data_IF_427060842155
#
_entry.id   IF_427060842155
#
_cell.length_a   1.000
_cell.length_b   1.000
_cell.length_c   1.000
_cell.angle_alpha   90.00
_cell.angle_beta   90.00
_cell.angle_gamma   90.00
#
_symmetry.space_group_name_H-M   'P 1'
#
loop_
_entity.id
_entity.type
_entity.pdbx_description
1 polymer ?
#
# COMPACT_ATOMS: atom_id res chain seq x y z
N UNK A 1 13.43 6.45 -23.57
CA UNK A 1 12.34 6.81 -22.46
C UNK A 1 11.99 5.78 -21.40
N UNK A 2 11.74 5.80 -20.98
CA UNK A 2 11.76 5.12 -19.67
C UNK A 2 10.04 5.24 -19.33
N UNK A 3 9.04 4.80 -19.45
CA UNK A 3 7.84 5.16 -19.16
C UNK A 3 8.05 4.75 -17.58
N UNK A 4 7.88 6.08 -17.14
CA UNK A 4 7.50 6.41 -15.68
C UNK A 4 5.86 6.16 -15.20
N UNK A 5 6.04 4.72 -15.28
CA UNK A 5 4.17 4.98 -14.99
C UNK A 5 3.81 5.47 -13.95
N UNK A 6 2.87 6.19 -14.07
CA UNK A 6 2.19 7.53 -12.95
C UNK A 6 2.69 6.80 -11.13
N UNK A 7 3.02 7.39 -10.46
CA UNK A 7 3.30 6.83 -8.76
C UNK A 7 1.47 6.86 -8.48
N UNK A 8 1.48 5.23 -8.10
CA UNK A 8 0.36 5.25 -8.01
C UNK A 8 -0.11 5.78 -6.55
N UNK A 9 -1.05 6.79 -6.56
CA UNK A 9 -0.98 7.41 -5.51
C UNK A 9 -2.44 6.99 -4.45
N UNK A 10 -1.75 6.97 -3.06
CA UNK A 10 -2.77 5.91 -1.98
C UNK A 10 -3.27 7.21 -1.07
N UNK A 11 -4.28 8.13 -1.27
CA UNK A 11 -4.30 9.40 -0.25
C UNK A 11 -4.84 8.61 1.22
N UNK A 12 -4.36 9.28 2.16
CA UNK A 12 -4.59 9.49 2.95
C UNK A 12 -3.38 7.69 4.14
N UNK A 13 -2.89 7.39 3.13
CA UNK A 13 -1.94 6.63 3.65
C UNK A 13 -0.46 7.11 4.87
N UNK A 14 -0.69 6.17 5.95
CA UNK A 14 0.46 6.14 6.93
C UNK A 14 0.70 5.55 7.50
N UNK A 15 2.10 5.15 7.31
CA UNK A 15 2.92 3.95 8.14
C UNK A 15 3.81 4.50 9.16
N UNK A 16 2.88 4.02 10.43
CA UNK A 16 3.82 4.37 11.98
C UNK A 16 3.92 3.12 12.91
N UNK A 17 5.26 3.10 13.37
CA UNK A 17 5.58 1.77 13.90
C UNK A 17 4.98 0.13 13.46
N UNK A 18 5.10 -0.01 12.46
CA UNK A 18 4.66 -0.84 11.80
C UNK A 18 3.08 -1.18 11.36
N UNK A 19 2.14 -0.12 11.99
CA UNK A 19 0.78 0.08 11.96
C UNK A 19 0.54 0.89 10.34
N UNK A 20 -0.23 0.21 9.45
CA UNK A 20 -0.47 1.16 8.27
C UNK A 20 -1.98 1.15 8.18
N UNK A 21 -2.23 2.52 8.31
CA UNK A 21 -3.87 3.49 7.98
C UNK A 21 -3.85 4.13 6.78
N UNK A 22 -4.72 3.86 6.21
CA UNK A 22 -5.92 4.33 5.85
C UNK A 22 -6.94 5.54 6.06
N UNK A 23 -6.89 7.00 5.92
CA UNK A 23 -7.74 7.84 6.08
C UNK A 23 -8.31 7.74 7.52
N UNK A 24 -7.01 7.13 8.86
CA UNK A 24 -7.22 7.30 10.55
C UNK A 24 -7.76 5.92 10.12
N UNK A 25 -8.08 5.07 9.21
CA UNK A 25 -8.69 3.29 9.51
C UNK A 25 -7.79 2.42 9.24
N UNK A 26 -7.24 1.56 10.28
CA UNK A 26 -6.00 0.41 10.11
C UNK A 26 -6.45 -0.07 8.97
N UNK A 27 -5.11 -1.15 8.43
CA UNK A 27 -5.46 -1.55 7.33
C UNK A 27 -4.89 -2.99 7.54
N UNK A 28 -5.43 -3.84 7.51
CA UNK A 28 -5.05 -5.78 7.66
C UNK A 28 -4.34 -6.17 6.82
N UNK A 29 -2.77 -6.09 7.32
CA UNK A 29 -1.64 -7.36 6.78
C UNK A 29 -1.84 -8.32 6.71
N UNK A 30 -2.02 -9.51 5.81
CA UNK A 30 -2.65 -10.34 5.14
C UNK A 30 -1.29 -11.33 4.59
N UNK A 31 -0.71 -12.49 5.00
CA UNK A 31 0.22 -13.12 4.39
C UNK A 31 -0.63 -14.06 3.69
N UNK A 32 0.09 -14.25 2.50
CA UNK A 32 -0.76 -15.43 1.76
C UNK A 32 0.26 -16.47 1.56
N UNK A 33 0.11 -17.60 0.61
CA UNK A 33 0.91 -18.90 0.83
C UNK A 33 1.61 -19.52 0.24
N UNK A 34 2.10 -17.87 0.17
CA UNK A 34 3.95 -17.84 -0.54
C UNK A 34 4.80 -16.71 0.18
N UNK A 35 4.05 -16.63 1.41
CA UNK A 35 4.50 -16.14 2.79
C UNK A 35 4.84 -14.59 2.47
N UNK A 36 4.00 -13.91 1.28
CA UNK A 36 4.24 -12.43 0.56
C UNK A 36 2.90 -11.90 2.00
N UNK A 37 3.63 -10.23 2.66
CA UNK A 37 3.15 -9.59 3.48
C UNK A 37 2.01 -9.07 2.29
N UNK A 38 0.71 -8.59 2.48
CA UNK A 38 0.08 -7.88 1.70
C UNK A 38 -1.07 -6.72 2.37
N UNK A 39 -0.76 -6.13 1.70
CA UNK A 39 -2.05 -5.19 2.03
C UNK A 39 -3.00 -4.44 0.97
N UNK A 40 -4.25 -4.49 1.01
CA UNK A 40 -5.51 -3.72 0.74
C UNK A 40 -5.45 -2.20 1.03
N UNK A 41 -5.48 -1.01 0.16
CA UNK A 41 -5.51 -0.07 -0.10
C UNK A 41 -6.68 0.59 -1.09
N UNK A 42 -7.19 1.41 -1.14
CA UNK A 42 -7.69 2.43 -1.57
C UNK A 42 -7.07 3.37 -2.32
N UNK A 43 -7.01 3.31 -3.82
CA UNK A 43 -7.07 4.22 -4.83
C UNK A 43 -7.72 5.82 -4.80
N UNK A 44 -6.91 6.61 -5.14
CA UNK A 44 -7.79 7.75 -5.96
C UNK A 44 -8.63 7.96 -6.92
N UNK A 45 -8.90 6.79 -7.61
CA UNK A 45 -9.87 6.35 -8.16
C UNK A 45 -11.04 5.62 -7.86
N UNK A 46 -10.79 5.65 -6.18
CA UNK A 46 -11.73 5.04 -5.57
C UNK A 46 -11.58 3.20 -5.51
N UNK A 47 -10.70 2.51 -6.19
CA UNK A 47 -10.60 1.02 -6.43
C UNK A 47 -9.89 0.65 -5.11
N UNK A 48 -10.14 -0.62 -5.24
CA UNK A 48 -8.81 -1.55 -3.83
C UNK A 48 -8.06 -1.92 -4.95
N UNK A 49 -6.70 -2.42 -4.19
CA UNK A 49 -5.99 -3.09 -4.48
C UNK A 49 -5.16 -3.55 -3.50
N UNK A 50 -4.66 -5.27 -3.76
CA UNK A 50 -4.21 -5.83 -2.85
C UNK A 50 -2.27 -5.60 -3.45
N UNK A 51 -1.63 -5.09 -2.44
CA UNK A 51 -0.27 -4.87 -2.97
C UNK A 51 0.38 -5.79 -1.86
N UNK A 52 1.90 -5.81 -2.22
CA UNK A 52 2.59 -6.87 -1.14
C UNK A 52 3.39 -5.33 -0.34
N UNK A 53 3.23 -5.65 0.92
CA UNK A 53 3.73 -4.72 2.14
C UNK A 53 5.05 -3.96 2.07
N UNK A 54 6.24 -4.68 1.06
CA UNK A 54 7.42 -4.64 0.84
C UNK A 54 7.65 -3.20 -0.01
N UNK A 55 6.42 -2.98 -1.12
CA UNK A 55 6.47 -2.06 -2.04
C UNK A 55 5.65 -0.71 -1.29
N UNK A 56 5.22 -0.56 -0.23
CA UNK A 56 5.17 0.55 0.53
C UNK A 56 6.06 1.33 0.97
N UNK A 57 7.22 0.56 1.48
CA UNK A 57 8.53 0.86 1.96
C UNK A 57 9.33 1.15 1.17
N UNK A 58 9.26 0.99 -0.34
CA UNK A 58 10.16 1.59 -1.46
C UNK A 58 9.34 2.67 -1.68
N UNK A 59 8.15 3.64 -1.32
CA UNK A 59 7.43 4.81 -1.54
C UNK A 59 8.26 6.07 -0.18
N UNK A 60 8.47 5.42 0.48
CA UNK A 60 9.04 6.50 1.76
C UNK A 60 10.50 6.63 1.18
N UNK A 61 10.75 6.42 0.23
CA UNK A 61 12.78 6.19 0.31
C UNK A 61 12.90 7.14 -0.93
#
# INVERSE_FOLDING_TARGET
>A
MINQAATPRYPGLSIEHGTITQHGRPRAVIMNRRGIHQVSLRTAEGRTVTLPVCRLFQWEA
#
